data_IF_328712181705
#
_entry.id   IF_328712181705
#
_cell.length_a   1.000
_cell.length_b   1.000
_cell.length_c   1.000
_cell.angle_alpha   90.00
_cell.angle_beta   90.00
_cell.angle_gamma   90.00
#
_symmetry.space_group_name_H-M   'P 1'
#
loop_
_entity.id
_entity.type
_entity.pdbx_description
1 polymer ?
#
# COMPACT_ATOMS: atom_id res chain seq x y z
N UNK A 1 4.44 -21.17 1.73
CA UNK A 1 4.65 -19.94 1.61
C UNK A 1 3.98 -18.93 2.80
N UNK A 2 4.55 -18.14 3.55
CA UNK A 2 3.86 -17.19 4.28
C UNK A 2 3.74 -16.10 3.92
N UNK A 3 2.70 -15.05 4.54
CA UNK A 3 2.63 -13.73 4.25
C UNK A 3 4.00 -13.09 4.25
N UNK A 4 4.83 -13.24 5.00
CA UNK A 4 6.09 -12.68 5.33
C UNK A 4 7.07 -12.75 4.27
N UNK A 5 7.00 -14.18 3.15
CA UNK A 5 7.83 -14.70 2.19
C UNK A 5 7.61 -13.29 1.31
N UNK A 6 6.44 -12.38 0.72
CA UNK A 6 5.71 -11.80 -0.25
C UNK A 6 5.74 -10.30 0.59
N UNK A 7 5.51 -10.01 2.05
CA UNK A 7 5.66 -8.73 2.43
C UNK A 7 6.64 -8.35 3.83
N UNK A 8 7.45 -7.54 3.96
CA UNK A 8 7.77 -6.56 5.62
C UNK A 8 7.24 -5.80 6.25
N UNK A 9 7.13 -5.81 7.22
CA UNK A 9 6.59 -4.81 7.61
C UNK A 9 7.52 -3.88 8.07
N UNK A 10 7.24 -2.52 7.37
CA UNK A 10 8.14 -0.99 7.01
C UNK A 10 8.60 -0.71 8.76
N UNK A 11 10.06 -0.73 8.24
CA UNK A 11 10.90 -0.56 9.66
C UNK A 11 10.56 0.71 10.53
N UNK A 12 10.26 1.37 9.10
CA UNK A 12 10.31 3.88 9.45
C UNK A 12 9.44 3.54 10.39
N UNK A 13 8.15 3.16 9.94
CA UNK A 13 7.03 3.36 10.46
C UNK A 13 6.32 2.50 11.34
N UNK A 14 6.81 1.61 11.56
CA UNK A 14 6.52 0.32 11.90
C UNK A 14 4.64 -0.38 12.06
N UNK A 15 4.86 -0.60 10.96
CA UNK A 15 3.66 -1.06 10.26
C UNK A 15 2.15 -0.01 9.88
N UNK A 16 2.75 0.61 10.46
CA UNK A 16 1.47 2.30 10.78
C UNK A 16 1.59 2.40 9.26
N UNK A 17 2.20 2.99 8.73
CA UNK A 17 2.13 3.57 7.21
C UNK A 17 2.24 5.32 7.28
N UNK A 18 2.19 5.16 9.06
CA UNK A 18 2.16 7.00 8.52
C UNK A 18 3.67 7.54 9.70
N UNK A 19 3.69 8.72 9.12
CA UNK A 19 4.67 9.41 10.24
C UNK A 19 4.26 10.97 10.77
N UNK A 20 4.13 10.54 11.96
CA UNK A 20 4.26 11.98 12.65
C UNK A 20 5.06 13.11 11.97
N UNK A 21 4.06 14.32 11.58
CA UNK A 21 4.13 15.35 10.74
C UNK A 21 5.19 16.61 12.54
N UNK A 22 5.82 17.15 11.83
CA UNK A 22 6.55 18.31 12.71
C UNK A 22 6.23 19.46 12.10
N UNK A 23 5.63 20.89 12.95
CA UNK A 23 5.73 22.04 12.36
C UNK A 23 7.75 22.06 12.13
N UNK A 24 7.07 24.00 11.42
CA UNK A 24 8.57 24.82 11.73
C UNK A 24 9.00 24.79 12.72
N UNK A 25 8.30 24.71 13.94
CA UNK A 25 9.46 25.19 15.41
C UNK A 25 9.72 23.45 15.95
N UNK A 26 9.60 22.48 15.28
CA UNK A 26 9.69 21.01 15.38
C UNK A 26 8.74 20.23 16.55
N UNK A 27 7.53 21.29 16.79
CA UNK A 27 6.97 20.11 17.66
C UNK A 27 5.88 19.04 16.82
N UNK A 28 5.65 18.17 17.73
CA UNK A 28 4.38 17.31 16.86
C UNK A 28 3.46 17.47 16.73
N UNK A 29 2.76 17.58 15.35
CA UNK A 29 1.41 18.14 15.19
C UNK A 29 0.59 16.72 14.51
N UNK A 30 0.02 16.16 15.86
CA UNK A 30 -0.57 14.57 15.48
C UNK A 30 -1.62 14.46 14.76
N UNK A 31 -1.93 15.66 14.74
CA UNK A 31 -3.18 15.75 13.33
C UNK A 31 -2.50 15.70 11.72
N UNK A 32 -1.47 16.35 11.86
CA UNK A 32 -0.29 16.27 10.60
C UNK A 32 0.18 15.05 10.10
N UNK A 33 -0.75 13.55 9.90
CA UNK A 33 -0.44 12.77 9.41
C UNK A 33 -0.12 12.79 8.02
N UNK A 34 1.45 12.34 8.12
CA UNK A 34 1.87 12.06 6.49
C UNK A 34 2.02 10.50 6.33
N UNK A 35 2.31 10.12 4.61
CA UNK A 35 2.12 9.14 4.52
C UNK A 35 3.48 8.62 4.55
N UNK A 36 3.86 7.76 5.18
CA UNK A 36 5.46 6.84 5.17
C UNK A 36 5.95 7.42 4.06
N UNK A 37 7.40 8.20 3.94
CA UNK A 37 7.65 7.80 2.73
C UNK A 37 8.27 6.89 2.41
N UNK A 38 8.72 5.58 3.18
CA UNK A 38 9.22 4.68 2.98
C UNK A 38 8.55 3.37 2.84
N UNK A 39 7.37 3.47 2.71
CA UNK A 39 6.26 2.70 2.38
C UNK A 39 5.37 3.18 1.12
N UNK A 40 5.35 4.24 0.66
CA UNK A 40 4.22 5.45 0.09
C UNK A 40 2.99 4.78 0.96
N UNK A 41 2.77 4.93 2.53
CA UNK A 41 1.61 4.97 3.49
C UNK A 41 0.96 3.62 3.13
N UNK A 42 1.55 2.61 2.75
CA UNK A 42 1.41 1.00 3.00
C UNK A 42 1.64 -0.12 4.32
N UNK A 43 2.66 0.82 4.88
CA UNK A 43 3.05 0.07 6.39
C UNK A 43 4.13 -1.21 6.36
N UNK A 44 3.82 -1.66 4.41
CA UNK A 44 4.69 -2.95 4.39
C UNK A 44 5.56 -2.43 3.45
N UNK A 45 6.45 -3.39 3.03
CA UNK A 45 7.01 -3.52 1.54
C UNK A 45 7.55 -4.77 1.08
N UNK A 46 7.09 -4.38 -0.30
CA UNK A 46 7.52 -6.15 -0.73
C UNK A 46 8.64 -6.93 -0.55
N UNK A 47 8.98 -8.32 -0.49
CA UNK A 47 10.28 -8.46 -0.60
C UNK A 47 10.30 -8.86 -2.24
N UNK A 48 11.66 -9.10 -2.85
CA UNK A 48 11.81 -9.53 -4.34
C UNK A 48 10.64 -10.39 -4.55
N UNK A 49 10.21 -11.67 -4.11
CA UNK A 49 9.53 -12.67 -4.00
C UNK A 49 8.41 -11.58 -4.62
N UNK A 50 7.66 -10.83 -3.65
CA UNK A 50 6.77 -10.35 -3.78
C UNK A 50 6.16 -9.53 -4.76
N UNK A 51 7.25 -8.63 -4.90
CA UNK A 51 7.37 -7.70 -6.23
C UNK A 51 7.30 -8.79 -7.24
N UNK A 52 8.08 -9.48 -7.51
CA UNK A 52 8.30 -10.63 -9.21
C UNK A 52 6.68 -11.32 -9.06
N UNK A 53 6.31 -11.25 -8.62
CA UNK A 53 4.53 -12.44 -8.35
C UNK A 53 3.69 -11.26 -8.28
N UNK A 54 3.95 -9.61 -7.80
CA UNK A 54 2.95 -8.83 -7.87
C UNK A 54 3.02 -8.34 -9.90
N UNK A 55 4.34 -8.27 -9.82
CA UNK A 55 4.32 -7.72 -11.64
C UNK A 55 4.10 -8.69 -12.43
N UNK A 56 4.16 -9.99 -12.07
CA UNK A 56 3.51 -11.41 -13.06
C UNK A 56 2.03 -10.91 -13.24
N UNK A 57 1.49 -10.84 -11.71
CA UNK A 57 0.09 -10.87 -11.88
C UNK A 57 -1.00 -9.62 -12.12
N UNK A 58 0.15 -8.43 -12.03
CA UNK A 58 -0.96 -7.47 -11.84
C UNK A 58 -1.37 -6.87 -13.05
N UNK A 59 -1.25 -7.45 -14.00
CA UNK A 59 -2.19 -7.14 -15.71
C UNK A 59 -3.18 -8.24 -15.51
N UNK A 60 -3.36 -9.34 -15.26
CA UNK A 60 -4.16 -9.89 -15.17
C UNK A 60 -5.44 -9.45 -13.91
N UNK A 61 -4.70 -9.20 -12.82
CA UNK A 61 -5.61 -8.82 -12.00
C UNK A 61 -6.46 -7.30 -12.49
N UNK A 62 -5.80 -6.46 -13.17
CA UNK A 62 -6.40 -5.25 -13.95
C UNK A 62 -7.29 -5.38 -14.49
N UNK A 63 -7.08 -7.24 -15.30
CA UNK A 63 -8.56 -7.02 -16.30
C UNK A 63 -9.61 -7.21 -15.50
N UNK A 64 -9.04 -8.33 -14.69
CA UNK A 64 -10.52 -9.08 -13.86
C UNK A 64 -10.89 -8.34 -12.82
N UNK A 65 -10.39 -6.73 -12.33
CA UNK A 65 -11.14 -5.77 -11.55
C UNK A 65 -11.75 -4.68 -12.94
N UNK A 66 -11.40 -4.69 -13.81
CA UNK A 66 -11.94 -3.58 -14.71
C UNK A 66 -12.90 -4.37 -15.68
N UNK A 67 -13.11 -5.88 -15.70
CA UNK A 67 -14.48 -6.96 -15.82
C UNK A 67 -15.67 -6.13 -14.88
N UNK A 68 -15.11 -6.76 -13.21
CA UNK A 68 -16.20 -6.57 -12.34
C UNK A 68 -16.73 -5.64 -12.28
N UNK A 69 -15.78 -4.23 -12.54
CA UNK A 69 -16.80 -2.84 -12.52
C UNK A 69 -17.38 -2.76 -13.29
N UNK A 70 -17.21 -2.90 -14.89
CA UNK A 70 -18.69 -2.89 -15.95
C UNK A 70 -19.29 -4.14 -15.79
N UNK A 71 -19.13 -5.12 -15.11
CA UNK A 71 -20.69 -5.72 -15.15
C UNK A 71 -21.28 -5.45 -14.21
N UNK A 72 -21.16 -4.31 -13.06
CA UNK A 72 -21.42 -3.99 -11.60
C UNK A 72 -22.62 -2.36 -12.76
N UNK A 73 -21.41 -1.98 -13.63
CA UNK A 73 -22.62 -0.72 -14.06
C UNK A 73 -23.59 -1.29 -15.23
N UNK A 74 -23.35 -2.61 -15.63
CA UNK A 74 -24.11 -2.68 -16.79
C UNK A 74 -25.24 -3.55 -15.98
N UNK A 75 -25.53 -3.85 -14.72
CA UNK A 75 -26.17 -3.98 -13.57
C UNK A 75 -27.21 -2.75 -12.89
N UNK A 76 -26.95 -1.80 -13.27
CA UNK A 76 -27.18 -0.61 -12.49
C UNK A 76 -28.77 0.01 -13.16
N UNK A 77 -28.24 -0.60 -14.90
CA UNK A 77 -28.92 0.15 -15.56
C UNK A 77 -30.78 -0.56 -15.88
#
# INVERSE_FOLDING_TARGET
MLISDLKKTCLKCAGSGFQAGYDEWGSIKSNLRKACPACSGKGYNLTDLGENLWKLYRPMLQELIREELQNKSTLQK
#
